data_IF_798852070696
#
_entry.id   IF_798852070696
#
_cell.length_a   1.000
_cell.length_b   1.000
_cell.length_c   1.000
_cell.angle_alpha   90.00
_cell.angle_beta   90.00
_cell.angle_gamma   90.00
#
_symmetry.space_group_name_H-M   'P 1'
#
loop_
_entity.id
_entity.type
_entity.pdbx_description
1 polymer ?
#
# COMPACT_ATOMS: atom_id res chain seq x y z
N UNK A 1 -14.98 25.01 9.59
CA UNK A 1 -15.22 24.16 9.86
C UNK A 1 -15.64 23.30 9.36
N UNK A 2 -15.42 23.51 10.17
CA UNK A 2 -15.66 22.21 9.40
C UNK A 2 -15.84 21.99 9.64
N UNK A 3 -15.77 22.47 9.82
CA UNK A 3 -15.54 21.26 9.80
C UNK A 3 -16.16 20.73 9.37
N UNK A 4 -15.58 20.93 9.73
CA UNK A 4 -15.30 20.11 9.95
C UNK A 4 -15.49 19.62 10.71
N UNK A 5 -15.36 19.54 11.01
CA UNK A 5 -15.12 19.01 10.86
C UNK A 5 -15.46 18.48 10.77
N UNK A 6 -15.57 18.19 10.40
CA UNK A 6 -16.07 17.31 11.16
C UNK A 6 -15.86 16.70 10.14
N UNK A 7 -16.11 16.70 10.05
CA UNK A 7 -15.99 15.97 10.16
C UNK A 7 -15.31 15.41 9.96
N UNK A 8 -14.77 16.40 10.08
CA UNK A 8 -14.14 16.07 9.98
C UNK A 8 -13.71 15.23 10.30
N UNK A 9 -13.14 15.32 11.20
CA UNK A 9 -12.94 14.27 11.39
C UNK A 9 -13.39 13.47 10.53
N UNK A 10 -14.62 13.39 9.75
CA UNK A 10 -14.99 12.46 8.57
C UNK A 10 -13.88 13.08 7.10
N UNK A 11 -13.63 14.23 7.44
CA UNK A 11 -12.95 15.09 6.37
C UNK A 11 -11.50 14.56 6.34
N UNK A 12 -11.00 14.82 7.39
CA UNK A 12 -9.54 14.36 7.60
C UNK A 12 -9.43 12.27 7.27
N UNK A 13 -10.26 11.73 7.71
CA UNK A 13 -10.71 10.54 7.30
C UNK A 13 -10.73 10.67 5.83
N UNK A 14 -11.07 11.47 4.73
CA UNK A 14 -11.39 10.99 3.48
C UNK A 14 -10.40 11.39 3.06
N UNK A 15 -9.37 12.36 3.29
CA UNK A 15 -7.76 12.89 3.33
C UNK A 15 -7.39 11.47 3.49
N UNK A 16 -7.10 10.96 4.55
CA UNK A 16 -6.18 9.93 4.44
C UNK A 16 -6.71 8.30 4.13
N UNK A 17 -7.81 8.75 3.84
CA UNK A 17 -8.51 7.62 3.27
C UNK A 17 -8.41 7.46 1.57
N UNK A 18 -7.98 8.72 1.05
CA UNK A 18 -7.55 8.56 -0.29
C UNK A 18 -6.44 7.82 0.07
N UNK A 19 -5.82 6.96 -0.77
CA UNK A 19 -4.35 6.65 -0.91
C UNK A 19 -3.73 7.36 -2.58
N UNK A 20 -2.37 7.84 -1.77
CA UNK A 20 -1.63 7.81 -3.34
C UNK A 20 -0.69 6.45 -3.65
N UNK A 21 -0.30 6.99 -4.90
CA UNK A 21 0.66 6.13 -5.40
C UNK A 21 1.78 6.82 -6.24
N UNK A 22 3.14 5.97 -6.05
CA UNK A 22 3.79 6.50 -7.26
C UNK A 22 3.83 5.30 -8.49
N UNK A 23 4.18 5.47 -9.50
CA UNK A 23 4.01 5.21 -10.51
C UNK A 23 5.01 4.92 -11.73
N UNK A 24 6.32 5.00 -11.35
CA UNK A 24 7.57 5.60 -12.49
C UNK A 24 7.77 3.75 -12.64
N UNK A 25 8.48 3.54 -11.99
CA UNK A 25 9.29 1.85 -11.60
C UNK A 25 8.94 1.06 -10.64
N UNK A 26 7.61 1.72 -9.78
CA UNK A 26 6.77 1.23 -8.96
C UNK A 26 5.65 1.50 -8.64
N UNK A 27 4.50 0.97 -8.00
CA UNK A 27 3.42 1.46 -7.34
C UNK A 27 2.95 1.11 -6.05
N UNK A 28 2.82 1.83 -4.94
CA UNK A 28 2.53 1.84 -3.58
C UNK A 28 1.73 2.61 -3.34
N UNK A 29 0.80 2.11 -2.31
CA UNK A 29 -0.38 3.29 -1.65
C UNK A 29 0.54 3.80 -0.55
N UNK A 30 0.45 4.68 0.08
CA UNK A 30 0.35 5.67 1.28
C UNK A 30 -0.15 6.43 1.87
N UNK A 31 -0.52 6.47 3.42
CA UNK A 31 -1.40 7.94 3.55
C UNK A 31 -0.31 8.87 4.13
N UNK A 32 -1.26 9.82 4.14
CA UNK A 32 -0.28 11.15 5.11
C UNK A 32 -0.57 11.08 6.34
N UNK A 33 0.07 10.25 6.74
CA UNK A 33 0.84 9.75 8.44
C UNK A 33 2.27 9.54 8.15
N UNK A 34 2.57 9.45 9.71
CA UNK A 34 4.20 9.41 9.80
C UNK A 34 4.87 7.92 9.37
N UNK A 35 4.09 6.84 9.92
CA UNK A 35 4.24 5.58 9.65
C UNK A 35 4.41 5.40 8.14
N UNK A 36 3.43 5.66 7.28
CA UNK A 36 3.24 5.85 6.01
C UNK A 36 4.23 6.02 4.96
N UNK A 37 4.24 7.93 5.72
CA UNK A 37 5.34 8.36 4.96
C UNK A 37 6.93 8.29 4.94
N UNK A 38 6.83 7.25 6.36
CA UNK A 38 8.24 6.79 6.35
C UNK A 38 9.08 5.61 5.64
N UNK A 39 7.70 4.83 5.20
CA UNK A 39 7.70 3.66 4.14
C UNK A 39 7.76 4.20 2.85
N UNK A 40 7.09 5.12 2.76
CA UNK A 40 7.09 5.62 1.17
C UNK A 40 8.84 5.85 0.76
N UNK A 41 9.49 7.11 1.99
CA UNK A 41 10.67 7.10 1.87
C UNK A 41 11.59 6.24 2.09
N UNK A 42 10.92 5.27 2.53
CA UNK A 42 12.58 3.97 2.34
C UNK A 42 12.09 3.29 1.07
N UNK A 43 11.05 3.02 0.26
CA UNK A 43 10.45 2.52 -0.72
C UNK A 43 11.51 3.36 -2.05
N UNK A 44 11.35 4.77 -1.37
CA UNK A 44 12.32 5.65 -2.54
C UNK A 44 13.69 5.46 -2.67
N UNK A 45 13.95 5.08 -1.76
CA UNK A 45 15.77 4.88 -1.39
C UNK A 45 15.89 3.31 -2.18
N UNK A 46 15.09 2.69 -2.17
CA UNK A 46 15.01 1.31 -3.01
C UNK A 46 15.30 0.90 -1.27
N UNK A 47 14.65 1.12 -0.36
CA UNK A 47 14.97 0.13 1.35
C UNK A 47 13.48 -0.76 1.23
N UNK A 48 13.94 -1.94 0.36
CA UNK A 48 12.51 -2.50 0.34
C UNK A 48 11.90 -3.26 1.56
N UNK A 49 13.26 -3.75 2.46
CA UNK A 49 12.86 -4.44 3.70
C UNK A 49 12.63 -4.02 5.04
N UNK A 50 13.29 -2.70 4.64
CA UNK A 50 12.91 -1.21 5.67
C UNK A 50 11.59 -0.89 5.24
N UNK A 51 10.82 -0.86 4.34
CA UNK A 51 9.35 -0.19 3.91
C UNK A 51 8.74 -1.44 4.83
N UNK A 52 9.07 -2.70 4.22
CA UNK A 52 7.61 -4.32 4.66
C UNK A 52 8.03 -4.40 5.97
N UNK A 53 8.92 -3.62 6.94
CA UNK A 53 8.86 -4.02 8.33
C UNK A 53 7.59 -3.18 8.80
N UNK A 54 7.83 -1.90 8.23
CA UNK A 54 6.41 -0.95 8.71
C UNK A 54 5.56 -1.33 7.98
N UNK A 55 5.17 -1.96 6.25
CA UNK A 55 3.51 -2.49 6.23
C UNK A 55 3.66 -3.57 7.24
N UNK A 56 4.51 -4.51 7.32
CA UNK A 56 4.02 -5.71 8.11
C UNK A 56 3.21 -5.35 9.71
N UNK A 57 3.41 -4.03 10.01
CA UNK A 57 2.80 -3.08 11.12
C UNK A 57 1.22 -3.14 11.39
N UNK A 58 0.79 -2.95 9.93
CA UNK A 58 -0.65 -2.65 9.57
C UNK A 58 -1.63 -3.73 9.19
N UNK A 59 -0.83 -5.19 8.90
CA UNK A 59 -1.82 -6.22 8.91
C UNK A 59 -2.45 -6.41 9.62
N UNK A 60 -2.73 -6.04 10.48
CA UNK A 60 -2.81 -6.71 12.04
C UNK A 60 -4.41 -4.78 12.19
N UNK A 61 -4.18 -3.98 11.39
CA UNK A 61 -4.87 -2.91 11.16
C UNK A 61 -6.09 -3.10 11.50
N UNK A 62 -7.04 -2.61 12.47
CA UNK A 62 -8.68 -2.56 12.33
C UNK A 62 -9.62 -2.28 11.28
N UNK A 63 -8.37 -1.16 10.33
CA UNK A 63 -9.15 -0.28 9.22
C UNK A 63 -8.89 -1.72 7.98
N UNK A 64 -9.81 -1.93 7.05
CA UNK A 64 -9.50 -2.88 6.62
C UNK A 64 -8.57 -2.13 5.20
N UNK A 65 -9.06 -1.36 4.81
CA UNK A 65 -8.01 -0.28 3.46
C UNK A 65 -6.77 -0.42 4.05
N UNK A 66 -6.57 -0.11 5.16
CA UNK A 66 -5.03 -0.11 5.52
C UNK A 66 -4.37 -1.29 5.41
N UNK A 67 -5.17 -2.70 6.27
CA UNK A 67 -4.70 -4.03 6.21
C UNK A 67 -4.41 -4.40 4.30
N UNK A 68 -5.69 -3.70 3.26
CA UNK A 68 -5.37 -4.19 1.63
C UNK A 68 -3.80 -3.83 1.14
N UNK A 69 -3.71 -2.41 1.58
CA UNK A 69 -2.76 -1.13 1.25
C UNK A 69 -1.30 -2.06 1.94
N UNK A 70 -0.91 -2.25 3.09
CA UNK A 70 -0.29 -2.93 3.39
C UNK A 70 0.08 -3.93 2.62
N UNK A 71 -0.52 -4.75 2.22
CA UNK A 71 -0.63 -6.08 1.85
C UNK A 71 -0.35 -5.90 0.05
N UNK A 72 -1.22 -4.65 -0.15
CA UNK A 72 -0.34 -4.59 -1.63
C UNK A 72 0.96 -3.64 -1.96
N UNK A 73 1.18 -3.46 -0.95
CA UNK A 73 2.49 -2.52 -0.95
C UNK A 73 3.76 -3.65 -0.61
N UNK A 74 3.17 -4.71 0.45
CA UNK A 74 4.59 -5.96 -0.11
C UNK A 74 4.62 -6.39 -0.97
N UNK A 75 3.20 -6.60 -1.70
CA UNK A 75 3.54 -7.49 -2.85
C UNK A 75 4.38 -6.69 -4.01
N UNK A 76 4.30 -5.15 -3.53
CA UNK A 76 5.13 -4.52 -4.93
C UNK A 76 6.68 -4.28 -4.39
N UNK A 77 6.54 -4.75 -2.91
CA UNK A 77 8.27 -4.85 -2.50
C UNK A 77 9.01 -6.47 -2.73
N UNK A 78 8.00 -7.07 -2.98
CA UNK A 78 8.34 -8.83 -3.48
C UNK A 78 8.50 -8.78 -5.06
N UNK A 79 7.65 -7.97 -6.06
CA UNK A 79 7.76 -7.86 -7.36
C UNK A 79 9.08 -7.01 -7.28
N UNK A 80 9.73 -5.54 -6.85
CA UNK A 80 10.62 -5.25 -7.12
C UNK A 80 12.08 -6.10 -6.43
N UNK A 81 11.94 -7.11 -5.73
CA UNK A 81 12.85 -7.58 -5.43
C UNK A 81 13.01 -9.31 -6.14
N UNK A 82 12.44 -9.39 -6.68
CA UNK A 82 12.31 -10.02 -7.84
C UNK A 82 11.17 -11.50 -7.31
N UNK A 83 10.82 -11.28 -6.29
CA UNK A 83 10.06 -13.03 -5.68
C UNK A 83 8.94 -12.42 -5.92
N UNK A 84 8.65 -13.18 -7.45
CA UNK A 84 7.06 -13.09 -8.02
C UNK A 84 6.56 -13.90 -7.75
N UNK A 85 6.23 -15.08 -7.42
CA UNK A 85 5.30 -16.30 -6.59
C UNK A 85 4.83 -15.53 -5.21
N UNK A 86 5.58 -15.11 -4.55
CA UNK A 86 5.30 -14.32 -3.22
C UNK A 86 4.65 -13.07 -3.28
N UNK A 87 4.87 -12.13 -4.65
CA UNK A 87 4.18 -11.11 -4.50
C UNK A 87 2.86 -11.07 -4.78
N UNK A 88 2.51 -12.42 -5.58
CA UNK A 88 0.84 -13.14 -6.44
C UNK A 88 0.37 -13.15 -5.16
N UNK A 89 1.51 -14.34 -3.93
CA UNK A 89 0.24 -14.48 -2.49
C UNK A 89 -0.20 -13.04 -1.94
N UNK A 90 0.92 -12.00 -1.63
CA UNK A 90 0.53 -10.85 -1.11
C UNK A 90 -0.68 -9.69 -1.56
N UNK A 91 -0.29 -10.07 -2.92
CA UNK A 91 -1.58 -9.24 -3.54
C UNK A 91 -2.88 -9.58 -3.59
N UNK A 92 -3.14 -11.53 -3.79
CA UNK A 92 -3.89 -11.87 -3.48
C UNK A 92 -4.57 -11.82 -2.24
N UNK A 93 -3.85 -11.87 -1.06
CA UNK A 93 -4.26 -11.36 0.25
C UNK A 93 -4.71 -10.34 0.26
N UNK A 94 -4.41 -8.70 -0.12
CA UNK A 94 -4.52 -7.47 -0.70
C UNK A 94 -6.17 -7.91 -1.46
N UNK A 95 -6.29 -8.56 -2.37
CA UNK A 95 -7.55 -8.54 -2.95
C UNK A 95 -8.30 -8.84 -2.02
N UNK A 96 -8.36 -9.98 -1.18
CA UNK A 96 -9.57 -10.50 -0.60
C UNK A 96 -9.97 -9.42 0.48
N UNK A 97 -9.19 -8.57 1.00
CA UNK A 97 -9.59 -7.90 1.67
C UNK A 97 -10.50 -6.75 1.69
N UNK A 98 -9.77 -5.77 0.48
CA UNK A 98 -10.60 -4.87 -0.46
C UNK A 98 -9.47 -4.66 -1.19
N UNK A 99 -9.68 -5.43 -2.86
CA UNK A 99 -9.82 -4.87 -4.10
C UNK A 99 -9.24 -3.51 -4.66
N UNK A 100 -8.06 -3.30 -4.41
CA UNK A 100 -7.66 -1.48 -4.93
C UNK A 100 -7.54 -1.40 -6.54
N UNK A 101 -7.30 -0.34 -6.52
CA UNK A 101 -7.89 0.89 -8.03
C UNK A 101 -6.82 -0.27 -9.20
N UNK A 102 -5.48 -0.27 -8.50
CA UNK A 102 -4.11 -0.68 -9.23
C UNK A 102 -3.98 -2.02 -9.13
N UNK A 103 -4.61 -2.52 -8.38
CA UNK A 103 -4.59 -3.54 -8.06
C UNK A 103 -3.85 -5.14 -9.52
N UNK A 104 -5.09 -4.94 -10.65
CA UNK A 104 -4.75 -5.64 -11.65
C UNK A 104 -3.39 -4.93 -12.33
N UNK A 105 -3.26 -3.78 -12.21
CA UNK A 105 -1.95 -3.24 -12.74
C UNK A 105 -0.81 -3.66 -12.47
N UNK A 106 -0.75 -3.95 -10.97
CA UNK A 106 0.13 -4.80 -10.68
C UNK A 106 0.56 -5.84 -10.75
N UNK A 107 -0.52 -7.02 -10.46
CA UNK A 107 -1.12 -8.40 -11.25
C UNK A 107 -0.05 -8.63 -13.08
N UNK A 108 -0.88 -7.56 -13.45
CA UNK A 108 -0.41 -8.10 -15.02
C UNK A 108 1.32 -7.52 -15.04
N UNK A 109 1.69 -6.87 -14.22
CA UNK A 109 3.24 -6.09 -14.38
C UNK A 109 4.56 -7.81 -13.80
N UNK A 110 3.72 -8.81 -12.64
CA UNK A 110 4.10 -9.55 -11.96
C UNK A 110 3.79 -10.42 -13.17
N UNK A 111 2.57 -10.91 -13.88
CA UNK A 111 2.61 -11.82 -15.05
C UNK A 111 3.56 -11.97 -16.03
N UNK A 112 3.75 -10.59 -16.17
CA UNK A 112 4.62 -10.34 -17.76
C UNK A 112 5.88 -10.77 -17.61
N UNK A 113 6.23 -10.88 -16.07
CA UNK A 113 8.02 -11.41 -15.21
C UNK A 113 8.60 -12.81 -15.14
N UNK A 114 6.86 -13.20 -14.26
CA UNK A 114 7.21 -14.48 -14.07
C UNK A 114 7.51 -15.82 -15.13
#
# INVERSE_FOLDING_TARGET
KDATQGWDQGKDLVESFIPQWKHEQYSIYYFNTDKWLQALEKADMYDWKGAMDIWFDFLDSNDPLKRSCASFNIATACYMSGDYPLALEWLDQSDKINKLQISSVLRKRINARK
#
